data_IF_992616677796
#
_entry.id   IF_992616677796
#
_cell.length_a   1.000
_cell.length_b   1.000
_cell.length_c   1.000
_cell.angle_alpha   90.00
_cell.angle_beta   90.00
_cell.angle_gamma   90.00
#
_symmetry.space_group_name_H-M   'P 1'
#
loop_
_entity.id
_entity.type
_entity.pdbx_description
1 polymer ?
#
# COMPACT_ATOMS: atom_id res chain seq x y z
N UNK A 1 20.46 -46.31 -13.56
CA UNK A 1 19.40 -45.96 -14.30
C UNK A 1 19.21 -44.39 -14.22
N UNK A 2 19.14 -43.58 -15.63
CA UNK A 2 19.29 -41.97 -15.22
C UNK A 2 17.58 -41.57 -15.79
N UNK A 3 16.99 -41.27 -15.15
CA UNK A 3 15.55 -41.04 -15.57
C UNK A 3 15.59 -39.34 -16.37
N UNK A 4 15.68 -39.20 -17.61
CA UNK A 4 15.26 -37.96 -18.11
C UNK A 4 14.37 -37.56 -18.08
N UNK A 5 13.93 -36.90 -17.14
CA UNK A 5 12.71 -35.85 -17.52
C UNK A 5 13.09 -34.85 -18.17
N UNK A 6 13.03 -35.22 -19.66
CA UNK A 6 12.20 -34.17 -20.47
C UNK A 6 11.00 -33.37 -19.98
N UNK A 7 11.48 -31.95 -19.90
CA UNK A 7 9.90 -31.27 -19.89
C UNK A 7 10.10 -30.57 -21.42
N UNK A 8 9.43 -30.95 -22.69
CA UNK A 8 9.50 -31.05 -23.82
C UNK A 8 8.23 -30.01 -24.11
N UNK A 9 8.09 -28.93 -23.60
CA UNK A 9 7.22 -27.67 -23.73
C UNK A 9 8.54 -26.55 -24.48
N UNK A 10 8.22 -27.06 -25.96
CA UNK A 10 8.38 -26.24 -26.97
C UNK A 10 7.91 -24.44 -26.75
N UNK A 11 8.91 -24.03 -26.87
CA UNK A 11 8.20 -22.39 -26.83
C UNK A 11 7.35 -22.12 -28.36
N UNK A 12 6.10 -21.72 -27.57
CA UNK A 12 5.42 -21.48 -28.70
C UNK A 12 5.84 -20.60 -29.74
N UNK A 13 5.56 -20.65 -31.09
CA UNK A 13 6.28 -19.51 -32.13
C UNK A 13 7.89 -19.02 -32.07
N UNK A 14 8.37 -19.92 -31.67
CA UNK A 14 9.99 -19.09 -31.28
C UNK A 14 10.78 -19.12 -32.47
N UNK A 15 10.66 -20.15 -33.61
CA UNK A 15 11.32 -21.02 -34.50
C UNK A 15 10.52 -19.57 -35.40
N UNK A 16 9.17 -19.13 -35.32
CA UNK A 16 8.78 -18.48 -36.77
C UNK A 16 8.29 -16.62 -36.27
N UNK A 17 9.54 -16.14 -36.15
CA UNK A 17 10.09 -14.82 -36.50
C UNK A 17 8.46 -13.34 -37.00
N UNK A 18 8.28 -14.43 -38.12
CA UNK A 18 7.38 -13.85 -38.81
C UNK A 18 6.11 -13.50 -38.30
N UNK A 19 5.66 -14.02 -37.25
CA UNK A 19 4.35 -14.37 -36.93
C UNK A 19 3.87 -13.79 -35.07
N UNK A 20 6.00 -13.23 -35.02
CA UNK A 20 5.96 -12.44 -33.35
C UNK A 20 5.00 -10.96 -33.17
N UNK A 21 5.13 -10.33 -34.62
CA UNK A 21 4.37 -8.92 -34.68
C UNK A 21 3.12 -9.40 -34.50
N UNK A 22 2.38 -10.10 -35.30
CA UNK A 22 0.79 -10.14 -35.46
C UNK A 22 0.56 -10.74 -33.66
N UNK A 23 1.13 -11.65 -33.00
CA UNK A 23 1.36 -12.17 -31.97
C UNK A 23 1.39 -12.00 -30.60
N UNK A 24 2.53 -10.59 -30.78
CA UNK A 24 2.57 -9.30 -29.88
C UNK A 24 1.15 -8.34 -30.03
N UNK A 25 1.21 -8.24 -31.15
CA UNK A 25 -0.35 -6.85 -31.12
C UNK A 25 -1.63 -7.69 -30.75
N UNK A 26 -1.81 -9.14 -30.98
CA UNK A 26 -2.75 -9.44 -30.03
C UNK A 26 -3.09 -9.99 -28.70
N UNK A 27 -1.41 -10.13 -27.98
CA UNK A 27 -1.56 -9.86 -26.75
C UNK A 27 -1.92 -8.53 -25.96
N UNK A 28 -0.81 -7.70 -26.78
CA UNK A 28 -1.57 -6.15 -26.18
C UNK A 28 -2.73 -5.86 -26.09
N UNK A 29 -3.50 -6.11 -27.48
CA UNK A 29 -4.99 -6.06 -27.46
C UNK A 29 -5.58 -6.69 -26.57
N UNK A 30 -5.04 -7.88 -26.19
CA UNK A 30 -5.79 -8.70 -24.88
C UNK A 30 -5.84 -8.28 -23.64
N UNK A 31 -4.56 -7.71 -23.48
CA UNK A 31 -4.35 -6.78 -21.95
C UNK A 31 -5.07 -5.49 -22.06
N UNK A 32 -4.94 -4.65 -22.93
CA UNK A 32 -5.74 -3.64 -22.77
C UNK A 32 -7.10 -3.47 -23.12
N UNK A 33 -7.76 -4.66 -23.35
CA UNK A 33 -9.31 -4.67 -23.37
C UNK A 33 -9.72 -5.18 -22.10
N UNK A 34 -9.10 -5.96 -21.33
CA UNK A 34 -9.27 -6.41 -20.05
C UNK A 34 -8.66 -4.89 -18.62
N UNK A 35 -7.92 -4.12 -19.29
CA UNK A 35 -7.68 -3.08 -18.38
C UNK A 35 -8.14 -2.25 -18.35
N UNK A 36 -8.81 -1.90 -19.76
CA UNK A 36 -9.89 -1.06 -19.86
C UNK A 36 -11.55 -1.41 -19.40
N UNK A 37 -11.26 -2.95 -18.83
CA UNK A 37 -12.93 -2.91 -18.09
C UNK A 37 -12.40 -3.16 -16.86
N UNK A 38 -11.65 -3.38 -16.04
CA UNK A 38 -10.86 -4.11 -14.58
C UNK A 38 -10.36 -2.75 -13.77
N UNK A 39 -9.29 -1.99 -14.64
CA UNK A 39 -8.67 -1.31 -13.67
C UNK A 39 -9.22 -0.12 -13.05
N UNK A 40 -10.37 0.60 -14.09
CA UNK A 40 -11.07 1.86 -13.64
C UNK A 40 -11.89 1.62 -12.04
N UNK A 41 -12.69 0.38 -12.48
CA UNK A 41 -13.39 0.30 -11.46
C UNK A 41 -13.14 -0.07 -10.58
N UNK A 42 -11.42 -1.11 -10.29
CA UNK A 42 -11.01 -1.32 -8.99
C UNK A 42 -10.05 -0.75 -8.48
N UNK A 43 -10.06 0.40 -9.26
CA UNK A 43 -9.42 1.73 -8.34
C UNK A 43 -10.03 2.66 -7.96
N UNK A 44 -11.58 3.08 -8.46
CA UNK A 44 -12.95 3.72 -8.01
C UNK A 44 -13.39 2.69 -6.52
N UNK A 45 -13.38 1.34 -6.61
CA UNK A 45 -14.01 0.37 -5.20
C UNK A 45 -12.70 0.66 -4.11
N UNK A 46 -11.39 0.62 -4.69
CA UNK A 46 -10.30 0.78 -3.57
C UNK A 46 -10.45 2.23 -3.10
N UNK A 47 -10.71 3.41 -3.73
CA UNK A 47 -10.65 4.78 -3.32
C UNK A 47 -11.72 4.62 -2.58
N UNK A 48 -12.93 4.59 -2.49
CA UNK A 48 -13.91 4.22 -1.72
C UNK A 48 -13.42 3.93 -0.45
N UNK A 49 -12.58 2.43 -0.14
CA UNK A 49 -12.60 1.72 0.57
C UNK A 49 -11.25 2.89 1.72
N UNK A 50 -10.65 3.46 0.57
CA UNK A 50 -9.23 3.76 1.48
C UNK A 50 -9.94 4.98 2.10
N UNK A 51 -10.30 5.56 1.29
CA UNK A 51 -11.34 7.09 2.27
C UNK A 51 -11.73 7.02 3.36
N UNK A 52 -12.81 5.51 3.54
CA UNK A 52 -13.16 5.48 5.32
C UNK A 52 -11.92 5.27 5.83
N UNK A 53 -11.31 4.42 5.75
CA UNK A 53 -9.61 3.96 6.55
C UNK A 53 -8.93 5.37 6.71
N UNK A 54 -8.83 6.50 6.13
CA UNK A 54 -8.33 7.52 5.76
C UNK A 54 -9.04 8.34 7.53
N UNK A 55 -10.24 8.50 7.17
CA UNK A 55 -11.23 9.29 8.00
C UNK A 55 -11.51 8.38 9.21
N UNK A 56 -11.69 7.17 9.22
CA UNK A 56 -11.44 6.57 10.60
C UNK A 56 -9.90 6.94 11.36
N UNK A 57 -8.55 6.79 10.46
CA UNK A 57 -7.46 6.74 11.10
C UNK A 57 -7.36 8.59 11.38
N UNK A 58 -7.81 9.51 10.83
CA UNK A 58 -7.74 10.96 11.17
C UNK A 58 -8.33 10.71 12.63
N UNK A 59 -9.63 10.55 12.77
CA UNK A 59 -10.34 10.60 14.23
C UNK A 59 -9.45 9.73 15.17
N UNK A 60 -9.01 8.61 14.82
CA UNK A 60 -7.78 7.76 15.98
C UNK A 60 -6.85 8.93 16.28
N UNK A 61 -6.08 9.73 15.69
CA UNK A 61 -5.06 10.08 15.62
C UNK A 61 -5.07 11.13 15.90
N UNK A 62 -6.10 12.10 16.00
CA UNK A 62 -6.89 13.28 16.13
C UNK A 62 -6.51 14.28 15.27
N UNK A 63 -6.77 13.95 14.39
CA UNK A 63 -6.22 14.77 13.45
C UNK A 63 -4.65 14.72 12.49
N UNK A 64 -3.60 13.72 13.15
CA UNK A 64 -2.29 13.18 13.18
C UNK A 64 -1.82 13.83 14.10
N UNK A 65 -2.60 14.78 15.31
CA UNK A 65 -1.89 15.43 16.68
C UNK A 65 -1.50 14.53 17.30
N UNK A 66 -2.58 12.84 17.63
CA UNK A 66 -2.15 12.17 18.59
C UNK A 66 -1.24 11.10 18.03
N UNK A 67 -0.07 11.09 17.76
CA UNK A 67 0.46 9.57 17.43
C UNK A 67 1.23 8.82 17.97
N UNK A 68 0.71 8.41 19.47
CA UNK A 68 1.45 7.57 20.75
C UNK A 68 1.69 6.17 20.26
N UNK A 69 2.45 5.88 21.27
CA UNK A 69 2.33 4.34 21.15
C UNK A 69 0.77 3.19 21.33
N UNK A 70 0.35 3.86 22.47
CA UNK A 70 -1.32 3.44 22.69
C UNK A 70 -1.87 3.64 21.48
N UNK A 71 -2.16 4.87 20.54
CA UNK A 71 -3.02 4.92 19.36
C UNK A 71 -2.21 3.69 18.34
N UNK A 72 -1.06 3.52 18.31
CA UNK A 72 -0.52 3.17 17.18
C UNK A 72 -0.75 1.17 17.69
N UNK A 73 -0.45 0.92 19.26
CA UNK A 73 -1.37 -0.61 19.32
C UNK A 73 -2.68 -0.78 19.46
N UNK A 74 -3.58 -0.20 20.07
CA UNK A 74 -4.89 0.06 19.59
C UNK A 74 -5.31 0.09 17.98
N UNK A 75 -4.37 0.87 17.25
CA UNK A 75 -5.11 0.62 16.03
C UNK A 75 -4.37 0.94 14.99
N UNK A 76 -3.56 -0.41 14.68
CA UNK A 76 -1.81 -1.05 13.97
C UNK A 76 -2.19 -0.68 12.24
N UNK A 77 -3.47 -0.47 11.83
CA UNK A 77 -3.85 0.08 10.67
C UNK A 77 -3.46 1.31 10.25
N UNK A 78 -3.51 1.85 11.10
CA UNK A 78 -3.73 3.52 10.97
C UNK A 78 -1.89 3.52 10.39
N UNK A 79 -1.12 2.88 10.31
CA UNK A 79 0.86 2.84 10.10
C UNK A 79 0.64 3.08 8.89
N UNK A 80 0.12 2.31 7.60
CA UNK A 80 0.13 2.64 6.15
C UNK A 80 -0.32 3.97 5.71
N UNK A 81 -1.48 4.68 6.65
CA UNK A 81 -1.80 6.01 6.10
C UNK A 81 -1.42 7.23 6.77
N UNK A 82 -0.67 6.82 7.60
CA UNK A 82 0.35 7.83 8.68
C UNK A 82 2.00 7.80 7.77
N UNK A 83 2.19 6.76 6.93
CA UNK A 83 2.90 6.99 5.72
C UNK A 83 2.60 7.79 4.70
N UNK A 84 1.53 7.07 4.36
CA UNK A 84 0.91 8.74 2.80
C UNK A 84 0.63 9.85 3.24
N UNK A 85 0.43 9.92 4.98
CA UNK A 85 0.48 11.66 5.35
C UNK A 85 1.88 12.40 5.63
N UNK A 86 3.03 11.80 5.14
CA UNK A 86 4.17 12.47 4.93
C UNK A 86 4.56 13.18 3.83
N UNK A 87 5.72 13.86 3.96
CA UNK A 87 5.89 14.43 2.85
C UNK A 87 7.50 14.46 2.83
N UNK A 88 7.99 13.90 1.66
CA UNK A 88 7.20 12.83 0.61
C UNK A 88 6.40 11.64 1.80
N UNK A 89 5.22 10.80 0.73
CA UNK A 89 5.04 9.53 1.17
C UNK A 89 6.22 8.68 1.68
N UNK A 90 6.43 8.17 2.56
CA UNK A 90 7.74 6.92 3.30
C UNK A 90 7.10 5.82 2.41
N UNK A 91 8.14 4.77 1.85
CA UNK A 91 8.00 3.76 2.10
C UNK A 91 8.52 3.02 3.21
N UNK A 92 7.52 1.71 3.58
CA UNK A 92 7.93 0.86 4.66
C UNK A 92 9.65 0.15 5.10
N UNK A 93 10.61 0.46 4.04
CA UNK A 93 11.26 0.12 4.44
C UNK A 93 12.44 1.75 4.53
N UNK A 94 11.90 2.60 4.36
CA UNK A 94 12.54 3.82 4.82
C UNK A 94 11.97 4.34 6.13
N UNK A 95 10.67 4.16 6.38
CA UNK A 95 10.36 4.04 8.27
C UNK A 95 11.47 3.17 9.08
N UNK A 96 10.93 1.98 8.46
CA UNK A 96 12.02 0.63 9.75
C UNK A 96 13.67 1.72 9.78
N UNK A 97 14.37 2.13 8.38
CA UNK A 97 15.71 2.58 8.43
C UNK A 97 15.73 3.77 9.56
N UNK A 98 14.70 5.07 9.55
CA UNK A 98 14.95 6.12 9.79
C UNK A 98 14.54 5.67 11.36
N UNK A 99 13.22 5.00 11.60
CA UNK A 99 13.24 4.74 13.13
C UNK A 99 13.84 4.20 14.00
N UNK A 100 14.87 3.09 12.89
CA UNK A 100 15.68 2.53 13.68
C UNK A 100 14.84 1.47 14.63
N UNK A 101 13.68 0.93 14.17
CA UNK A 101 12.49 -0.12 14.59
C UNK A 101 12.71 -1.55 13.97
N UNK A 102 12.39 -2.64 14.47
CA UNK A 102 11.96 -3.87 13.92
C UNK A 102 11.27 -3.87 12.40
N UNK A 103 11.66 -4.60 11.95
CA UNK A 103 11.02 -4.97 10.42
C UNK A 103 9.85 -5.72 10.69
N UNK A 104 9.75 -6.52 11.44
CA UNK A 104 8.47 -7.68 12.14
C UNK A 104 7.60 -6.92 11.90
N UNK A 105 8.17 -5.73 13.20
CA UNK A 105 6.89 -5.08 13.50
C UNK A 105 6.43 -4.01 12.68
N UNK A 106 7.40 -3.45 12.18
CA UNK A 106 6.46 -2.65 11.17
C UNK A 106 5.45 -3.26 9.95
N UNK A 107 5.86 -4.58 9.50
CA UNK A 107 5.55 -5.72 8.68
C UNK A 107 3.95 -5.98 8.88
N UNK A 108 4.07 -6.49 10.65
CA UNK A 108 2.59 -6.79 10.77
C UNK A 108 1.98 -5.89 11.27
N UNK A 109 2.32 -4.85 11.24
CA UNK A 109 1.01 -3.56 11.38
C UNK A 109 0.70 -3.43 9.90
N UNK A 110 1.17 -3.13 9.35
CA UNK A 110 1.28 -2.93 7.51
C UNK A 110 0.59 -4.12 6.87
N UNK A 111 0.87 -4.84 7.17
CA UNK A 111 0.53 -6.48 6.12
C UNK A 111 -0.76 -7.09 7.07
N UNK A 112 -0.70 -7.09 8.13
CA UNK A 112 -1.59 -8.26 9.30
C UNK A 112 -2.29 -7.03 10.17
N UNK A 113 -2.28 -5.92 10.32
CA UNK A 113 -2.82 -4.61 11.19
C UNK A 113 -3.47 -5.34 12.42
N UNK A 114 -1.88 -5.70 13.02
CA UNK A 114 -1.81 -6.50 14.20
C UNK A 114 -0.59 -6.40 15.11
N UNK A 115 -0.31 -5.66 16.61
CA UNK A 115 0.78 -5.98 16.62
C UNK A 115 0.79 -7.46 17.68
N UNK A 116 1.71 -7.73 17.26
CA UNK A 116 2.86 -9.30 17.84
C UNK A 116 1.74 -9.68 19.14
N UNK A 117 1.78 -11.00 19.50
CA UNK A 117 1.28 -11.21 20.78
C UNK A 117 2.93 -11.46 21.95
N UNK A 118 3.99 -11.95 21.48
CA UNK A 118 4.94 -12.05 22.31
C UNK A 118 6.13 -11.13 22.03
N UNK A 119 6.05 -9.66 22.56
CA UNK A 119 6.89 -9.15 22.15
C UNK A 119 6.94 -8.38 23.41
N UNK A 120 8.31 -7.96 24.34
CA UNK A 120 8.31 -7.28 25.22
C UNK A 120 7.86 -6.23 25.23
N UNK A 121 7.10 -5.40 26.36
CA UNK A 121 6.07 -4.02 26.09
C UNK A 121 7.17 -3.02 26.47
N UNK A 122 8.18 -3.00 26.94
CA UNK A 122 8.88 -1.89 27.52
C UNK A 122 10.05 -1.49 25.56
N UNK A 123 10.17 -2.79 24.93
CA UNK A 123 10.83 -2.60 23.68
C UNK A 123 9.80 -2.20 22.46
N UNK A 124 8.30 -3.03 22.78
CA UNK A 124 7.17 -2.06 21.53
C UNK A 124 7.20 -1.00 21.91
N UNK A 125 6.75 -0.59 22.99
CA UNK A 125 6.43 1.12 23.17
C UNK A 125 7.59 2.44 22.73
N UNK A 126 8.60 1.87 22.92
CA UNK A 126 9.61 2.46 22.54
C UNK A 126 10.04 2.53 21.18
N UNK A 127 9.82 1.21 20.69
CA UNK A 127 9.70 1.44 19.09
C UNK A 127 8.46 2.38 18.37
N UNK A 128 7.49 1.92 18.66
CA UNK A 128 6.22 2.81 18.35
C UNK A 128 6.41 4.21 18.78
N UNK A 129 7.18 4.49 20.12
CA UNK A 129 7.60 5.93 20.02
C UNK A 129 8.31 6.46 19.07
N UNK A 130 9.15 5.99 18.55
CA UNK A 130 10.24 5.98 17.40
C UNK A 130 9.59 6.27 16.10
N UNK A 131 8.24 5.36 15.91
CA UNK A 131 7.60 5.07 14.46
C UNK A 131 7.00 6.51 14.73
N UNK A 132 6.28 6.78 15.90
CA UNK A 132 5.36 7.74 15.87
C UNK A 132 6.02 9.39 15.50
N UNK A 133 7.44 9.44 16.30
CA UNK A 133 8.57 10.40 16.50
C UNK A 133 8.85 10.78 14.97
N UNK A 134 9.34 9.69 14.05
CA UNK A 134 9.32 10.20 12.59
C UNK A 134 8.43 10.61 11.78
N UNK A 135 7.51 9.84 12.19
CA UNK A 135 6.23 10.10 11.50
C UNK A 135 5.42 11.71 12.01
N UNK A 136 5.27 11.91 12.77
CA UNK A 136 5.42 13.63 12.95
C UNK A 136 6.33 14.41 12.66
N UNK A 137 7.65 14.24 12.48
CA UNK A 137 8.63 14.93 11.87
C UNK A 137 8.55 15.45 10.27
N UNK A 138 7.98 14.23 9.52
CA UNK A 138 7.74 13.90 8.13
C UNK A 138 6.58 14.54 7.95
N UNK A 139 5.44 14.47 8.41
CA UNK A 139 3.99 14.59 8.40
C UNK A 139 4.36 16.17 7.10
N UNK A 140 3.55 15.70 6.13
CA UNK A 140 3.23 17.21 5.12
C UNK A 140 2.13 18.40 5.77
N UNK A 141 2.87 19.14 6.08
CA UNK A 141 2.45 20.22 6.96
C UNK A 141 1.50 21.31 6.01
N UNK A 142 1.73 21.37 5.00
CA UNK A 142 0.72 21.85 3.78
C UNK A 142 -0.55 21.16 3.69
N UNK A 143 -0.78 19.87 3.96
CA UNK A 143 -1.90 19.00 4.03
C UNK A 143 -2.21 19.41 5.20
N UNK A 144 -1.69 19.45 6.30
CA UNK A 144 -1.63 19.21 7.68
C UNK A 144 -1.69 20.75 8.64
N UNK A 145 -2.48 21.91 7.54
CA UNK A 145 -1.82 23.02 8.13
C UNK A 145 -2.08 23.36 9.59
N UNK A 146 -3.12 22.69 10.28
CA UNK A 146 -3.34 22.95 11.90
C UNK A 146 -2.24 22.72 12.74
N UNK A 147 -1.65 21.98 11.86
CA UNK A 147 -0.04 21.32 12.83
C UNK A 147 0.69 22.68 13.33
N UNK A 148 1.19 23.45 12.62
CA UNK A 148 1.49 25.16 12.65
C UNK A 148 1.08 25.01 13.78
N UNK A 149 -0.41 25.56 13.41
CA UNK A 149 -0.88 26.58 14.34
C UNK A 149 -1.37 26.20 15.68
N UNK A 150 -1.60 24.65 15.92
CA UNK A 150 -1.62 24.35 17.05
C UNK A 150 -3.42 24.33 17.59
N UNK A 151 -4.20 24.67 16.33
CA UNK A 151 -5.82 24.78 16.23
C UNK A 151 -6.51 23.40 16.01
N UNK A 152 -7.53 23.46 15.86
CA UNK A 152 -8.60 22.71 15.38
C UNK A 152 -8.88 22.52 14.16
N UNK A 153 -8.60 21.81 13.43
CA UNK A 153 -8.88 21.84 11.91
C UNK A 153 -10.51 21.91 11.43
N UNK A 154 -10.52 22.71 10.50
CA UNK A 154 -12.04 22.46 10.54
C UNK A 154 -12.60 20.75 9.67
N UNK A 155 -13.81 20.78 9.67
CA UNK A 155 -14.40 19.65 8.58
C UNK A 155 -14.33 19.81 6.89
N UNK A 156 -14.16 21.19 6.24
CA UNK A 156 -13.36 21.04 5.37
C UNK A 156 -11.94 20.59 4.81
N UNK A 157 -11.29 21.16 5.64
CA UNK A 157 -10.21 20.69 5.59
C UNK A 157 -9.48 19.37 6.42
N UNK A 158 -10.43 18.73 7.34
CA UNK A 158 -10.17 17.17 7.40
C UNK A 158 -10.61 16.37 6.41
N UNK A 159 -11.60 16.96 5.69
CA UNK A 159 -12.14 16.28 4.31
C UNK A 159 -11.34 16.50 3.30
N UNK A 160 -10.12 17.10 3.16
CA UNK A 160 -9.24 17.72 2.02
C UNK A 160 -8.20 16.87 2.58
N UNK A 161 -7.74 17.02 3.71
CA UNK A 161 -6.63 15.81 3.98
C UNK A 161 -7.32 14.38 3.42
N UNK A 162 -8.26 14.06 4.06
CA UNK A 162 -8.65 12.35 3.61
C UNK A 162 -8.71 12.65 2.48
N UNK A 163 -9.22 13.19 1.44
CA UNK A 163 -9.13 12.77 0.02
C UNK A 163 -7.57 12.70 -0.73
N UNK A 164 -7.01 13.30 -0.03
CA UNK A 164 -5.45 13.61 -0.71
C UNK A 164 -4.80 12.38 -0.06
N UNK A 165 -4.79 11.49 0.99
CA UNK A 165 -3.86 10.93 1.55
C UNK A 165 -4.90 9.89 1.07
N UNK A 166 -6.37 9.57 1.20
CA UNK A 166 -6.58 8.69 0.27
C UNK A 166 -6.48 7.91 -0.96
N UNK A 167 -6.17 9.18 -1.85
CA UNK A 167 -5.55 9.02 -3.13
C UNK A 167 -4.59 8.42 -3.22
N UNK A 168 -2.92 8.99 -2.33
CA UNK A 168 -1.81 8.33 -2.01
C UNK A 168 -1.90 6.95 -1.88
N UNK A 169 -2.98 6.47 -0.85
CA UNK A 169 -3.21 4.97 -0.10
C UNK A 169 -3.79 4.37 -1.24
N UNK A 170 -4.43 4.75 -2.13
CA UNK A 170 -5.29 4.14 -2.99
C UNK A 170 -4.64 3.86 -4.35
N UNK A 171 -3.49 4.59 -4.85
CA UNK A 171 -2.31 4.67 -6.04
C UNK A 171 -1.99 3.06 -4.94
N UNK A 172 -1.34 3.04 -4.01
CA UNK A 172 -0.22 2.21 -3.50
C UNK A 172 -0.90 0.55 -3.13
N UNK A 173 -2.34 0.86 -2.88
CA UNK A 173 -3.39 -0.36 -3.02
C UNK A 173 -3.72 -1.26 -3.90
N UNK A 174 -4.00 -0.24 -4.88
CA UNK A 174 -4.50 -0.45 -6.68
C UNK A 174 -3.60 -1.11 -7.98
N UNK A 175 -2.45 -0.77 -7.34
CA UNK A 175 -1.48 -1.49 -8.37
C UNK A 175 -1.14 -2.40 -8.21
N UNK A 176 -0.66 -3.16 -6.86
CA UNK A 176 -1.13 -4.79 -6.53
C UNK A 176 -2.35 -5.21 -6.82
N UNK A 177 -3.25 -4.82 -6.87
CA UNK A 177 -4.61 -5.82 -6.90
C UNK A 177 -4.78 -5.63 -8.37
N UNK A 178 -4.68 -4.69 -9.39
CA UNK A 178 -4.45 -4.91 -10.44
C UNK A 178 -3.52 -6.13 -11.75
N UNK A 179 -2.23 -5.42 -11.15
CA UNK A 179 -0.81 -6.56 -11.37
C UNK A 179 -1.54 -8.46 -11.02
N UNK A 180 -2.39 -8.54 -9.60
CA UNK A 180 -2.37 -9.61 -9.32
C UNK A 180 -3.41 -10.53 -9.82
N UNK A 181 -4.56 -9.48 -10.74
CA UNK A 181 -5.68 -10.07 -11.02
C UNK A 181 -5.21 -10.35 -12.61
N UNK A 182 -4.02 -9.37 -12.73
CA UNK A 182 -3.06 -9.68 -14.51
C UNK A 182 -2.43 -10.93 -14.39
N UNK A 183 -1.92 -11.05 -13.50
CA UNK A 183 -1.39 -12.32 -13.52
C UNK A 183 -2.04 -13.40 -13.27
N UNK A 184 -3.15 -13.72 -12.51
CA UNK A 184 -4.02 -14.75 -12.33
C UNK A 184 -4.57 -15.06 -13.70
N UNK A 185 -5.19 -13.92 -14.51
CA UNK A 185 -5.71 -14.37 -15.85
C UNK A 185 -4.35 -14.67 -16.66
N UNK A 186 -3.54 -14.12 -16.68
CA UNK A 186 -2.49 -15.00 -17.81
C UNK A 186 -1.97 -15.94 -17.72
N UNK A 187 -2.19 -16.34 -16.26
CA UNK A 187 -1.67 -18.28 -16.40
C UNK A 187 -2.75 -18.54 -16.27
N UNK A 188 -4.15 -18.33 -16.29
CA UNK A 188 -5.29 -18.84 -16.80
C UNK A 188 -5.26 -19.68 -18.13
N UNK A 189 -5.33 -18.47 -18.90
CA UNK A 189 -5.13 -18.16 -20.67
C UNK A 189 -4.02 -19.41 -21.09
N UNK A 190 -2.68 -19.12 -20.27
CA UNK A 190 -1.59 -20.10 -21.26
C UNK A 190 -1.88 -21.77 -21.06
N UNK A 191 -2.43 -21.65 -19.60
CA UNK A 191 -3.61 -23.31 -19.59
C UNK A 191 -3.98 -23.70 -20.44
N UNK A 192 -5.14 -23.16 -21.26
CA UNK A 192 -5.89 -23.34 -22.56
C UNK A 192 -5.20 -23.45 -23.60
#
# INVERSE_FOLDING_TARGET
MSIKVGDDRVPVNADKPHLWKPDIAKSVDFYNHWFMQFAPQAYRDTRIATTEQVESALIWTANITNITPAILQQYPSVLPILRMATAPPIARDRLIGLAGVSSNLVKNMEEKQRILPRIDRGTLDTELAKIGEIIARLVDKDIFSWLDTGRQPTDTEVHRAAIIIADRLCGAISDPIIRNAQERRQLATIRQ
#
